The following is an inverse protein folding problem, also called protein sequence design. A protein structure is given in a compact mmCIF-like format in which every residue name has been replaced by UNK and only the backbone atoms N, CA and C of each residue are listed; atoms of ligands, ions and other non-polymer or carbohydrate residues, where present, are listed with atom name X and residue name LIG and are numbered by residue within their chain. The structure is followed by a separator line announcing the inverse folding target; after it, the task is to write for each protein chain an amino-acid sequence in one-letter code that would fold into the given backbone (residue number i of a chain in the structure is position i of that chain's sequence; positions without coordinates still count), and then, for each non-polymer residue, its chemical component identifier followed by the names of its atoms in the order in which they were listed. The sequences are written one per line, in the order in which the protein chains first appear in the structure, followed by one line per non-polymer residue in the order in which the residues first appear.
data_IF_803400672903
#
_entry.id   IF_803400672903
#
_cell.length_a   1.000
_cell.length_b   1.000
_cell.length_c   1.000
_cell.angle_alpha   90.00
_cell.angle_beta   90.00
_cell.angle_gamma   90.00
#
_symmetry.space_group_name_H-M   'P 1'
#
loop_
_entity.id
_entity.type
_entity.pdbx_description
1 polymer ?
#
# COMPACT_ATOMS: atom_id res chain seq x y z
N UNK A 1 10.23 14.79 -45.10
CA UNK A 1 9.40 14.28 -43.68
C UNK A 1 10.35 13.58 -42.42
N UNK A 2 10.88 14.47 -42.03
CA UNK A 2 11.86 13.90 -40.69
C UNK A 2 10.96 12.97 -40.01
N UNK A 3 10.84 11.60 -40.14
CA UNK A 3 9.98 11.29 -38.91
C UNK A 3 10.78 11.91 -37.56
N UNK A 4 10.27 12.40 -36.79
CA UNK A 4 10.75 12.60 -35.52
C UNK A 4 10.69 11.04 -34.82
N UNK A 5 11.91 11.10 -34.67
CA UNK A 5 11.95 9.77 -33.45
C UNK A 5 11.88 10.29 -32.27
N UNK A 6 10.92 9.77 -32.05
CA UNK A 6 10.92 10.39 -30.19
C UNK A 6 12.27 9.08 -29.34
N UNK A 7 12.78 9.83 -29.30
CA UNK A 7 13.81 9.35 -28.47
C UNK A 7 13.86 9.33 -27.23
N UNK A 8 12.49 9.51 -26.51
CA UNK A 8 12.29 9.43 -25.10
C UNK A 8 11.14 8.23 -25.20
N UNK A 9 10.90 7.30 -26.10
CA UNK A 9 9.94 6.25 -25.87
C UNK A 9 10.76 4.97 -25.63
N UNK A 10 10.56 4.95 -24.10
CA UNK A 10 11.14 3.64 -24.23
C UNK A 10 10.83 2.07 -24.66
N UNK A 11 11.13 1.61 -25.46
CA UNK A 11 10.95 0.24 -26.37
C UNK A 11 9.86 -1.00 -25.45
N UNK A 12 8.72 -1.18 -25.73
CA UNK A 12 8.46 -1.74 -25.36
C UNK A 12 8.94 -3.71 -25.36
N UNK A 13 9.84 -3.98 -26.59
CA UNK A 13 10.09 -4.74 -26.66
C UNK A 13 11.67 -4.81 -26.78
N UNK A 14 12.35 -5.76 -26.33
CA UNK A 14 13.99 -5.79 -26.14
C UNK A 14 14.18 -7.37 -25.90
N UNK A 15 15.54 -7.61 -25.70
CA UNK A 15 16.72 -8.74 -25.53
C UNK A 15 15.68 -9.29 -24.25
N UNK A 16 15.75 -10.56 -24.42
CA UNK A 16 14.83 -11.49 -23.38
C UNK A 16 15.75 -11.61 -21.86
N UNK A 17 15.44 -10.88 -20.90
CA UNK A 17 16.16 -11.24 -19.72
C UNK A 17 14.91 -11.96 -18.63
N UNK A 18 14.97 -13.06 -19.21
CA UNK A 18 14.11 -13.70 -18.22
C UNK A 18 14.14 -13.82 -16.69
N UNK A 19 15.95 -14.23 -16.27
CA UNK A 19 16.71 -13.86 -15.55
C UNK A 19 15.71 -12.78 -14.41
N UNK A 20 16.79 -12.07 -14.84
CA UNK A 20 16.79 -10.69 -14.04
C UNK A 20 14.97 -9.86 -14.05
N UNK A 21 14.11 -10.41 -14.83
CA UNK A 21 12.87 -10.07 -14.64
C UNK A 21 11.95 -10.98 -13.92
N UNK A 22 12.26 -12.26 -13.82
CA UNK A 22 11.84 -13.45 -12.61
C UNK A 22 12.23 -12.86 -11.88
N UNK A 23 13.32 -12.59 -11.18
CA UNK A 23 14.03 -12.10 -9.86
C UNK A 23 13.33 -10.83 -9.53
N UNK A 24 13.14 -9.88 -10.33
CA UNK A 24 12.49 -8.81 -10.02
C UNK A 24 10.92 -8.48 -9.58
N UNK A 25 10.47 -9.45 -10.60
CA UNK A 25 8.39 -9.50 -10.33
C UNK A 25 8.62 -10.49 -9.36
N UNK A 26 9.39 -11.72 -8.72
CA UNK A 26 9.15 -12.07 -7.69
C UNK A 26 9.47 -11.57 -6.42
N UNK A 27 10.35 -10.29 -6.45
CA UNK A 27 10.79 -9.96 -5.02
C UNK A 27 9.09 -8.51 -4.79
N UNK A 28 8.69 -8.00 -5.97
CA UNK A 28 7.05 -7.31 -5.62
C UNK A 28 6.13 -8.30 -5.15
N UNK A 29 6.34 -9.30 -5.88
CA UNK A 29 4.78 -10.46 -5.60
C UNK A 29 4.84 -10.87 -4.08
N UNK A 30 6.41 -11.36 -3.97
CA UNK A 30 6.44 -11.70 -2.26
C UNK A 30 6.03 -10.67 -1.15
N UNK A 31 6.61 -9.70 -1.69
CA UNK A 31 6.46 -7.99 -0.63
C UNK A 31 4.84 -8.15 -0.65
N UNK A 32 3.84 -7.89 -1.86
CA UNK A 32 2.39 -8.34 -1.64
C UNK A 32 1.99 -9.19 -0.60
N UNK A 33 2.50 -10.68 -1.18
CA UNK A 33 2.27 -11.14 -0.62
C UNK A 33 2.04 -11.40 0.97
N UNK A 34 3.60 -11.16 1.71
CA UNK A 34 3.97 -10.47 2.93
C UNK A 34 2.76 -9.48 3.48
N UNK A 35 2.66 -8.30 2.68
CA UNK A 35 1.63 -7.42 3.06
C UNK A 35 0.13 -8.17 3.94
N UNK A 36 -0.24 -8.75 2.21
CA UNK A 36 -1.48 -9.95 2.58
C UNK A 36 -1.45 -10.31 3.76
N UNK A 37 -0.44 -11.32 4.23
CA UNK A 37 -0.41 -12.18 5.23
C UNK A 37 -0.13 -11.82 6.36
N UNK A 38 -0.42 -10.46 6.95
CA UNK A 38 0.26 -9.86 7.40
C UNK A 38 -1.36 -9.18 8.18
N UNK A 39 -2.08 -8.59 7.30
CA UNK A 39 -3.55 -8.47 7.54
C UNK A 39 -4.25 -9.30 8.32
N UNK A 40 -3.82 -10.92 7.31
CA UNK A 40 -4.48 -11.83 7.50
C UNK A 40 -4.33 -12.29 8.72
N UNK A 41 -2.82 -12.17 9.40
CA UNK A 41 -2.43 -12.77 10.58
C UNK A 41 -2.58 -11.66 12.24
N UNK A 42 -2.57 -10.14 11.69
CA UNK A 42 -2.96 -9.42 12.62
C UNK A 42 -4.38 -8.98 12.83
N UNK A 43 -5.16 -8.68 11.60
CA UNK A 43 -6.18 -8.64 11.76
C UNK A 43 -7.78 -9.74 11.56
N UNK A 44 -6.99 -10.72 11.24
CA UNK A 44 -7.91 -12.01 11.21
C UNK A 44 -7.77 -13.55 11.90
N UNK A 45 -6.53 -12.63 12.65
CA UNK A 45 -6.43 -13.94 13.68
C UNK A 45 -5.30 -15.18 13.32
N UNK A 46 -4.93 -15.06 11.80
CA UNK A 46 -4.47 -16.46 11.03
C UNK A 46 -3.06 -16.99 11.82
N UNK A 47 -2.76 -18.31 12.24
CA UNK A 47 -1.86 -18.52 12.88
C UNK A 47 -0.58 -18.64 11.91
N UNK A 48 -0.34 -17.93 11.00
CA UNK A 48 0.93 -17.94 10.13
C UNK A 48 1.83 -18.91 9.43
N UNK A 49 2.90 -19.12 8.56
CA UNK A 49 3.60 -19.73 8.01
C UNK A 49 3.84 -20.57 9.12
N UNK A 50 4.44 -20.15 10.57
CA UNK A 50 4.81 -20.84 11.82
C UNK A 50 4.04 -21.67 12.32
N UNK A 51 2.73 -21.57 12.22
CA UNK A 51 1.93 -22.43 12.67
C UNK A 51 1.19 -23.88 12.10
N UNK A 52 1.82 -24.04 10.48
CA UNK A 52 1.43 -25.33 10.04
C UNK A 52 1.99 -26.34 10.78
N UNK A 53 0.91 -27.00 11.16
CA UNK A 53 1.49 -28.21 12.38
C UNK A 53 0.32 -27.88 13.82
N UNK A 54 0.46 -27.03 14.11
CA UNK A 54 -0.64 -26.50 15.71
C UNK A 54 -1.77 -26.75 14.96
N UNK A 55 -2.30 -26.26 16.48
CA UNK A 55 -4.15 -25.54 16.34
C UNK A 55 -4.43 -25.44 15.30
N UNK A 56 -5.07 -25.29 14.68
CA UNK A 56 -5.57 -24.45 13.28
C UNK A 56 -4.47 -24.16 11.84
N UNK A 57 -3.61 -25.43 11.68
CA UNK A 57 -3.01 -25.56 10.73
C UNK A 57 -3.62 -25.58 9.16
N UNK A 58 -4.31 -25.65 8.92
CA UNK A 58 -5.55 -25.37 7.63
C UNK A 58 -5.46 -24.07 7.32
N UNK A 59 -5.38 -23.20 8.67
CA UNK A 59 -5.28 -22.01 8.21
C UNK A 59 -3.87 -21.56 7.83
N UNK A 60 -3.03 -21.79 8.24
CA UNK A 60 -1.67 -21.96 7.98
C UNK A 60 -1.24 -22.39 6.31
N UNK A 61 -1.86 -23.46 6.01
CA UNK A 61 -1.84 -23.46 4.87
C UNK A 61 -1.63 -22.86 3.59
N UNK A 62 -3.16 -21.61 4.13
CA UNK A 62 -3.31 -21.02 3.42
C UNK A 62 -2.60 -19.44 3.20
N UNK A 63 -1.61 -19.60 4.25
CA UNK A 63 -0.61 -18.24 4.56
C UNK A 63 0.58 -19.20 3.48
N UNK A 64 0.88 -20.40 3.56
CA UNK A 64 1.76 -20.87 2.64
C UNK A 64 1.72 -20.35 1.32
N UNK A 65 -0.01 -20.77 0.90
CA UNK A 65 -0.39 -21.06 -0.28
C UNK A 65 -0.51 -19.65 -0.94
N UNK A 66 -0.34 -18.46 -0.36
CA UNK A 66 -0.46 -17.14 -0.58
C UNK A 66 0.79 -16.59 -0.98
N UNK A 67 2.03 -17.19 -0.51
CA UNK A 67 3.25 -16.97 -1.24
C UNK A 67 3.99 -18.07 -2.54
N UNK A 68 2.97 -19.23 -2.18
CA UNK A 68 3.09 -20.23 -3.55
C UNK A 68 2.42 -19.37 -4.66
N UNK A 69 1.39 -18.81 -4.98
CA UNK A 69 0.66 -17.84 -5.52
C UNK A 69 1.78 -16.88 -6.14
N UNK A 70 2.21 -16.24 -5.25
CA UNK A 70 2.78 -14.94 -5.37
C UNK A 70 4.29 -15.34 -6.76
N UNK A 71 4.79 -16.32 -6.23
CA UNK A 71 6.20 -16.46 -6.87
C UNK A 71 5.68 -17.29 -8.18
N UNK A 72 4.28 -17.89 -8.53
CA UNK A 72 3.78 -18.68 -9.67
C UNK A 72 3.41 -17.30 -10.44
N UNK A 73 2.82 -16.52 -9.89
CA UNK A 73 2.55 -15.09 -10.64
C UNK A 73 3.42 -14.90 -11.03
N UNK A 74 4.84 -14.19 -10.50
CA UNK A 74 5.67 -13.62 -10.88
C UNK A 74 6.57 -14.51 -12.12
N UNK A 75 6.30 -15.81 -11.97
CA UNK A 75 6.75 -16.31 -13.00
C UNK A 75 5.78 -16.28 -14.67
N UNK A 76 4.93 -16.31 -13.98
CA UNK A 76 3.50 -16.21 -15.04
C UNK A 76 3.72 -14.56 -15.68
N UNK A 77 3.91 -13.73 -15.04
CA UNK A 77 4.18 -12.27 -15.74
C UNK A 77 5.08 -12.52 -16.84
N UNK A 78 6.22 -13.37 -16.54
CA UNK A 78 7.85 -13.41 -17.08
C UNK A 78 7.58 -14.20 -18.89
N UNK A 79 6.52 -15.46 -18.01
CA UNK A 79 6.56 -16.45 -19.29
C UNK A 79 5.28 -16.29 -20.42
N UNK A 80 4.21 -14.96 -20.36
CA UNK A 80 3.89 -14.91 -20.94
C UNK A 80 3.53 -13.78 -21.68
N UNK A 81 4.71 -13.18 -21.23
CA UNK A 81 5.57 -11.81 -21.57
C UNK A 81 6.85 -11.36 -22.25
N UNK A 82 7.15 -12.72 -23.04
CA UNK A 82 8.48 -13.20 -23.28
C UNK A 82 9.59 -11.62 -24.06
N UNK A 83 8.84 -11.28 -24.65
CA UNK A 83 9.57 -10.40 -25.68
C UNK A 83 9.53 -8.80 -25.11
N UNK A 84 9.03 -8.90 -23.71
CA UNK A 84 8.95 -7.45 -22.98
C UNK A 84 10.38 -7.19 -22.56
N UNK A 85 10.76 -5.96 -22.81
CA UNK A 85 11.86 -5.64 -22.00
C UNK A 85 11.94 -5.26 -20.73
N UNK A 86 13.50 -5.19 -20.20
CA UNK A 86 13.46 -5.00 -18.91
C UNK A 86 13.35 -3.47 -18.46
N UNK A 87 13.32 -2.37 -19.27
CA UNK A 87 13.42 -1.32 -19.40
C UNK A 87 12.14 -1.17 -19.31
N UNK A 88 11.18 -1.50 -19.80
CA UNK A 88 9.70 -1.25 -19.70
C UNK A 88 9.19 -1.85 -18.54
N UNK A 89 9.54 -3.12 -18.15
CA UNK A 89 9.08 -3.33 -16.41
C UNK A 89 9.56 -2.45 -15.77
N UNK A 90 10.34 -2.25 -15.94
CA UNK A 90 11.56 -1.16 -14.79
C UNK A 90 10.51 0.37 -14.38
N UNK A 91 9.88 0.69 -16.05
CA UNK A 91 8.69 1.83 -16.00
C UNK A 91 8.04 1.21 -15.54
N UNK A 92 6.76 0.35 -15.34
CA UNK A 92 5.95 -0.13 -14.86
C UNK A 92 6.16 -0.28 -13.69
N UNK A 93 6.66 -0.64 -13.06
CA UNK A 93 7.11 -0.70 -11.30
C UNK A 93 7.46 1.04 -10.95
N UNK A 94 7.92 1.50 -11.73
CA UNK A 94 8.83 3.14 -11.30
C UNK A 94 7.38 4.03 -11.10
N UNK A 95 6.26 3.91 -11.86
CA UNK A 95 4.99 4.37 -12.25
C UNK A 95 3.74 3.93 -10.94
N UNK A 96 4.02 2.54 -10.60
CA UNK A 96 3.58 2.10 -9.62
C UNK A 96 3.86 2.58 -8.29
N UNK A 97 5.14 2.78 -8.10
CA UNK A 97 5.89 3.18 -7.07
C UNK A 97 5.92 4.97 -6.70
N UNK A 98 5.48 5.33 -7.77
CA UNK A 98 5.06 7.29 -7.64
C UNK A 98 3.75 6.96 -7.19
N UNK A 99 2.97 6.16 -7.79
CA UNK A 99 1.85 6.64 -7.12
C UNK A 99 1.52 6.04 -5.56
N UNK A 100 2.09 4.68 -5.08
CA UNK A 100 2.02 4.17 -3.89
C UNK A 100 2.47 4.92 -3.24
N UNK A 101 3.95 5.73 -3.22
CA UNK A 101 4.11 7.26 -2.49
C UNK A 101 3.29 8.27 -2.36
N UNK A 102 2.53 8.48 -3.28
CA UNK A 102 1.26 9.29 -3.45
C UNK A 102 0.26 9.11 -2.61
N UNK A 103 -0.50 7.62 -2.71
CA UNK A 103 -1.28 7.29 -1.96
C UNK A 103 -0.94 6.95 -0.73
N UNK A 104 0.53 6.95 0.42
CA UNK A 104 0.88 6.67 1.17
C UNK A 104 1.39 8.24 1.86
N UNK A 105 1.32 9.04 1.10
CA UNK A 105 1.42 10.56 1.33
C UNK A 105 0.33 10.90 2.15
N UNK A 106 -1.12 10.70 0.99
CA UNK A 106 -1.89 11.44 1.35
C UNK A 106 -2.93 10.32 2.38
N UNK A 107 -2.58 9.07 2.52
CA UNK A 107 -3.24 8.52 3.89
C UNK A 107 -2.43 9.09 5.13
N UNK A 108 -1.14 9.08 5.47
CA UNK A 108 -0.49 9.82 6.32
C UNK A 108 -0.96 10.99 6.97
N UNK A 109 -1.19 12.02 5.64
CA UNK A 109 -1.66 13.14 5.67
C UNK A 109 -2.98 13.30 6.28
N UNK A 110 -4.73 12.97 6.02
CA UNK A 110 -5.34 13.28 6.49
C UNK A 110 -5.65 12.08 7.78
N UNK A 111 -4.50 11.29 7.93
CA UNK A 111 -4.64 10.55 9.56
C UNK A 111 -4.04 11.47 10.61
N UNK A 112 -3.16 11.92 10.28
CA UNK A 112 -2.53 13.19 10.88
C UNK A 112 -3.20 14.39 11.22
N UNK A 113 -3.91 14.94 9.97
CA UNK A 113 -5.29 15.89 10.41
C UNK A 113 -6.31 15.60 11.14
N UNK A 114 -6.61 14.14 11.64
CA UNK A 114 -7.73 13.51 12.28
C UNK A 114 -7.17 13.38 14.18
N UNK A 115 -6.11 13.23 13.82
CA UNK A 115 -4.89 13.06 15.39
C UNK A 115 -4.76 14.09 15.45
N UNK A 116 -4.61 15.21 14.70
CA UNK A 116 -4.47 16.74 15.57
C UNK A 116 -5.29 17.04 15.82
N UNK A 117 -6.76 16.89 15.10
CA UNK A 117 -7.81 17.66 15.52
C UNK A 117 -8.77 16.86 16.78
N UNK A 118 -8.33 15.75 17.13
CA UNK A 118 -8.89 15.21 18.43
C UNK A 118 -8.34 15.50 19.41
N UNK A 119 -6.52 15.32 19.22
CA UNK A 119 -5.80 16.11 19.94
C UNK A 119 -6.24 17.42 20.69
N UNK A 120 -6.56 18.43 19.84
CA UNK A 120 -6.80 19.56 20.25
C UNK A 120 -8.29 19.85 20.48
N UNK A 121 -9.60 18.70 20.09
CA UNK A 121 -10.49 18.46 21.14
C UNK A 121 -10.34 18.24 22.60
N UNK A 122 -9.36 16.97 22.66
CA UNK A 122 -9.38 16.61 23.89
C UNK A 122 -8.85 17.18 25.14
N UNK A 123 -7.64 18.55 24.41
CA UNK A 123 -7.10 19.71 25.37
C UNK A 123 -8.36 20.55 25.69
N UNK A 124 -8.81 20.65 24.85
CA UNK A 124 -10.15 21.39 25.73
C UNK A 124 -11.48 20.61 26.20
N UNK A 125 -11.26 19.42 26.29
CA UNK A 125 -12.60 18.54 27.27
C UNK A 125 -13.53 18.64 26.06
N UNK A 126 -13.60 18.75 24.61
CA UNK A 126 -15.06 19.25 23.97
C UNK A 126 -15.47 17.97 23.32
N UNK A 127 -14.59 16.68 23.53
CA UNK A 127 -15.07 15.69 22.91
C UNK A 127 -16.52 15.36 23.55
N UNK A 128 -17.06 15.34 24.90
CA UNK A 128 -18.25 14.84 25.52
C UNK A 128 -19.23 15.68 24.98
N UNK A 129 -19.11 16.74 24.80
CA UNK A 129 -20.12 17.80 24.51
C UNK A 129 -20.46 17.65 22.85
N UNK A 130 -19.48 17.74 22.28
CA UNK A 130 -19.54 17.70 20.75
C UNK A 130 -20.53 16.41 20.13
N UNK A 131 -20.15 15.09 20.88
CA UNK A 131 -20.42 13.72 20.47
C UNK A 131 -20.50 12.94 20.92
N UNK A 132 -21.30 13.61 22.74
CA UNK A 132 -21.79 12.72 23.34
C UNK A 132 -21.31 11.70 24.47
N UNK A 133 -20.90 10.84 25.33
CA UNK A 133 -20.32 9.97 26.16
C UNK A 133 -20.16 8.76 25.23
N UNK A 134 -21.09 8.73 24.68
CA UNK A 134 -20.85 7.26 24.33
C UNK A 134 -19.67 7.32 23.11
N UNK A 135 -19.74 8.35 21.86
CA UNK A 135 -18.78 8.56 21.28
C UNK A 135 -17.71 8.95 21.27
N UNK A 136 -17.91 10.10 22.34
CA UNK A 136 -16.59 10.88 23.25
C UNK A 136 -15.57 9.62 24.04
N UNK A 137 -16.35 8.72 24.44
CA UNK A 137 -15.05 7.89 25.00
C UNK A 137 -14.97 7.02 24.01
N UNK A 138 -15.57 6.29 22.86
CA UNK A 138 -14.58 5.91 21.42
C UNK A 138 -13.77 6.45 20.97
N UNK A 139 -12.98 7.82 20.65
CA UNK A 139 -12.64 8.59 19.88
C UNK A 139 -11.48 8.66 20.89
N UNK A 140 -11.11 8.01 22.35
CA UNK A 140 -9.90 7.80 23.09
C UNK A 140 -9.00 6.50 22.71
N UNK A 141 -10.21 5.13 22.27
CA UNK A 141 -9.71 4.12 22.58
C UNK A 141 -9.01 3.78 20.96
N UNK A 142 -7.73 3.57 20.66
CA UNK A 142 -6.87 3.14 19.70
C UNK A 142 -7.56 1.63 19.20
N UNK A 143 -8.46 0.82 19.89
CA UNK A 143 -9.54 -0.11 19.09
C UNK A 143 -10.33 0.32 18.13
N UNK A 144 -11.05 1.48 18.71
CA UNK A 144 -11.87 2.21 17.56
C UNK A 144 -11.10 2.94 16.72
N UNK A 145 -10.42 3.73 16.99
CA UNK A 145 -9.72 4.85 16.10
C UNK A 145 -9.31 3.87 14.85
N UNK A 146 -8.13 2.79 14.97
CA UNK A 146 -7.35 2.26 14.19
C UNK A 146 -8.37 1.84 13.34
N UNK A 147 -9.25 0.70 13.13
CA UNK A 147 -10.53 -0.15 12.13
C UNK A 147 -11.42 1.15 12.03
N UNK A 148 -11.82 1.97 12.44
CA UNK A 148 -12.78 2.88 12.28
C UNK A 148 -13.05 4.34 11.63
N UNK A 149 -11.87 4.34 12.06
CA UNK A 149 -11.50 5.94 11.28
C UNK A 149 -10.04 5.54 10.60
N UNK A 150 -8.75 5.25 10.83
CA UNK A 150 -7.49 5.15 10.33
C UNK A 150 -7.73 4.24 9.28
N UNK A 151 -8.26 3.48 9.01
CA UNK A 151 -8.55 2.43 7.63
C UNK A 151 -9.10 3.30 6.76
N UNK A 152 -10.27 3.30 7.25
CA UNK A 152 -11.09 4.62 5.92
C UNK A 152 -10.34 5.42 5.22
N UNK A 153 -9.74 6.61 6.29
CA UNK A 153 -8.69 7.44 5.86
C UNK A 153 -7.53 7.05 4.93
N UNK A 154 -7.08 5.88 5.17
CA UNK A 154 -6.40 5.42 4.33
C UNK A 154 -6.74 4.87 3.10
N UNK A 155 -7.66 4.25 2.43
CA UNK A 155 -8.69 3.97 1.38
C UNK A 155 -8.91 5.72 0.93
N UNK A 156 -9.40 5.99 1.60
CA UNK A 156 -9.99 7.72 1.14
C UNK A 156 -8.43 8.40 0.33
N UNK A 157 -7.06 8.05 1.45
CA UNK A 157 -5.84 8.22 0.51
C UNK A 157 -5.50 7.98 -0.67
N UNK A 158 -5.54 6.39 -0.73
CA UNK A 158 -5.54 5.83 -1.67
C UNK A 158 -6.37 6.48 -3.09
N UNK A 159 -7.55 6.69 -3.13
CA UNK A 159 -8.43 7.07 -3.67
C UNK A 159 -7.82 8.67 -4.48
N UNK A 160 -8.04 9.57 -3.41
CA UNK A 160 -7.35 10.81 -3.44
C UNK A 160 -5.88 10.89 -4.59
N UNK A 161 -5.36 9.37 -4.39
CA UNK A 161 -3.59 9.65 -4.50
C UNK A 161 -4.12 8.85 -6.75
N UNK A 162 -5.30 8.68 -6.87
CA UNK A 162 -5.60 8.24 -8.39
C UNK A 162 -5.92 9.71 -9.25
N UNK A 163 -6.34 10.80 -8.36
CA UNK A 163 -6.84 11.41 -9.10
C UNK A 163 -5.30 13.06 -8.93
N UNK A 164 -4.83 12.74 -7.99
CA UNK A 164 -3.32 13.88 -7.89
C UNK A 164 -2.51 13.58 -8.50
N UNK A 165 -1.64 14.68 -9.06
CA UNK A 165 -0.73 14.51 -10.23
C UNK A 165 0.43 15.07 -9.21
N UNK A 166 0.44 15.59 -8.31
CA UNK A 166 1.61 16.24 -7.87
C UNK A 166 2.58 15.43 -6.23
N UNK A 167 3.41 15.21 -5.44
CA UNK A 167 3.80 14.37 -4.78
C UNK A 167 3.45 14.78 -3.33
N UNK A 168 2.86 16.04 -3.61
CA UNK A 168 2.24 16.33 -2.39
C UNK A 168 2.95 18.04 -1.40
N UNK A 169 4.25 18.24 -2.20
CA UNK A 169 4.95 18.82 -2.00
C UNK A 169 4.47 20.56 -0.92
N UNK A 170 3.74 20.89 -1.59
CA UNK A 170 3.33 22.35 -0.77
C UNK A 170 2.44 21.90 0.72
N UNK A 171 1.55 20.15 0.25
CA UNK A 171 1.06 20.11 1.85
C UNK A 171 2.02 19.57 3.14
N UNK A 172 3.39 19.14 2.52
CA UNK A 172 4.60 18.59 3.22
C UNK A 172 4.97 19.89 3.96
N UNK A 173 5.01 21.21 3.20
CA UNK A 173 5.78 22.57 3.64
C UNK A 173 4.50 23.20 4.52
N UNK A 174 3.14 22.82 4.19
CA UNK A 174 2.19 23.10 5.54
C UNK A 174 2.18 22.54 6.89
N UNK A 175 2.51 21.14 6.67
CA UNK A 175 2.72 20.22 8.07
C UNK A 175 3.75 20.69 8.89
N UNK A 176 4.97 21.16 8.36
CA UNK A 176 5.99 21.10 8.82
C UNK A 176 5.99 22.34 9.70
N UNK A 177 5.11 23.60 9.27
CA UNK A 177 5.22 24.97 9.38
C UNK A 177 3.58 24.87 10.81
N UNK A 178 3.04 23.82 10.64
CA UNK A 178 1.60 23.96 11.66
C UNK A 178 1.67 22.96 12.90
N UNK A 179 3.38 21.49 12.38
CA UNK A 179 3.63 21.20 13.82
C UNK A 179 4.28 21.77 14.47
#
# INVERSE_FOLDING_TARGET
MDTVIDHDALPRHGRPAPVARSFGWAMLTILGAFLINNILVVWFGFPGVLGIGGEGGLLGWVNLGLYAVAIAGALAIVLTSPNRSLRWDAHLVHNFNVYLVRALFWSIFLVGLFDASIAFLRSENLTVPLFGETLGHLLTRSNFIGPWIHTPLIVLGFVVALFTRTLGFPWLALLIVAA
#
